data_IF_443345011263
#
_entry.id   IF_443345011263
#
_cell.length_a   1.000
_cell.length_b   1.000
_cell.length_c   1.000
_cell.angle_alpha   90.00
_cell.angle_beta   90.00
_cell.angle_gamma   90.00
#
_symmetry.space_group_name_H-M   'P 1'
#
loop_
_entity.id
_entity.type
_entity.pdbx_description
1 polymer ?
#
# COMPACT_ATOMS: atom_id res chain seq x y z
N UNK A 1 -13.98 5.25 -17.45
CA UNK A 1 -13.83 6.38 -16.60
C UNK A 1 -12.91 6.16 -15.63
N UNK A 2 -12.24 7.74 -15.10
CA UNK A 2 -11.37 7.23 -14.24
C UNK A 2 -12.41 7.00 -12.72
N UNK A 3 -11.53 6.28 -11.87
CA UNK A 3 -12.20 5.93 -10.52
C UNK A 3 -12.64 7.23 -9.59
N UNK A 4 -13.23 8.11 -9.68
CA UNK A 4 -13.68 9.26 -8.91
C UNK A 4 -13.59 9.30 -7.38
N UNK A 5 -12.93 10.09 -6.78
CA UNK A 5 -12.51 10.08 -5.36
C UNK A 5 -11.43 9.13 -5.26
N UNK A 6 -10.61 8.85 -5.83
CA UNK A 6 -9.61 7.66 -5.58
C UNK A 6 -8.28 7.91 -6.13
N UNK A 7 -6.86 7.60 -5.59
CA UNK A 7 -5.83 8.05 -6.42
C UNK A 7 -4.66 6.60 -6.21
N UNK A 8 -3.84 6.76 -6.77
CA UNK A 8 -2.95 5.63 -6.80
C UNK A 8 -1.68 6.30 -6.60
N UNK A 9 -0.68 4.65 -5.80
CA UNK A 9 0.86 5.50 -6.24
C UNK A 9 1.85 3.98 -7.05
N UNK A 10 2.42 4.24 -7.61
CA UNK A 10 3.78 3.56 -7.83
C UNK A 10 4.46 3.41 -7.00
N UNK A 11 5.13 2.38 -6.30
CA UNK A 11 6.22 2.44 -5.02
C UNK A 11 7.23 1.76 -5.45
N UNK A 12 8.11 1.90 -5.27
CA UNK A 12 9.04 0.94 -5.68
C UNK A 12 10.59 1.40 -4.64
N UNK A 13 10.75 0.36 -4.19
CA UNK A 13 11.95 -0.08 -3.26
C UNK A 13 12.61 -1.29 -3.04
N UNK A 14 13.60 -1.63 -3.00
CA UNK A 14 14.92 -2.42 -2.76
C UNK A 14 14.86 -3.04 -1.20
N UNK A 15 15.00 -4.23 -1.50
CA UNK A 15 15.38 -5.02 -0.11
C UNK A 15 16.91 -5.62 0.00
N UNK A 16 17.46 -6.29 1.12
CA UNK A 16 18.21 -6.56 1.44
C UNK A 16 18.69 -8.20 0.29
N UNK A 17 17.77 -8.51 0.35
CA UNK A 17 18.11 -9.72 -0.94
C UNK A 17 16.49 -10.62 -1.21
N UNK A 18 16.72 -10.88 -2.28
CA UNK A 18 15.26 -11.64 -3.24
C UNK A 18 14.57 -12.17 -2.23
N UNK A 19 14.96 -12.73 -0.97
CA UNK A 19 13.90 -13.72 -0.25
C UNK A 19 13.46 -12.81 0.46
N UNK A 20 14.27 -11.57 1.13
CA UNK A 20 13.73 -10.91 2.13
C UNK A 20 12.22 -9.89 1.09
N UNK A 21 12.76 -9.60 -0.09
CA UNK A 21 11.72 -8.92 -0.88
C UNK A 21 10.29 -10.32 -1.39
N UNK A 22 10.79 -11.49 -1.52
CA UNK A 22 9.48 -12.37 -1.83
C UNK A 22 8.71 -12.45 -0.27
N UNK A 23 9.31 -12.56 0.67
CA UNK A 23 8.55 -12.37 2.27
C UNK A 23 7.45 -11.96 2.53
N UNK A 24 8.16 -10.22 1.56
CA UNK A 24 6.94 -9.14 2.13
C UNK A 24 6.09 -8.80 1.01
N UNK A 25 6.35 -9.21 -0.69
CA UNK A 25 5.29 -9.64 -1.60
C UNK A 25 4.46 -10.91 -1.18
N UNK A 26 4.64 -11.76 -0.14
CA UNK A 26 3.42 -13.03 0.22
C UNK A 26 2.88 -12.51 1.34
N UNK A 27 3.24 -11.64 1.90
CA UNK A 27 2.53 -10.70 2.93
C UNK A 27 1.22 -9.50 2.11
N UNK A 28 2.26 -9.05 1.65
CA UNK A 28 1.53 -7.73 1.07
C UNK A 28 0.15 -8.15 0.01
N UNK A 29 0.33 -9.69 -0.29
CA UNK A 29 -0.69 -9.61 -1.62
C UNK A 29 -2.31 -9.73 -1.46
N UNK A 30 -2.37 -9.75 0.08
CA UNK A 30 -3.79 -9.77 0.56
C UNK A 30 -4.21 -8.16 0.98
N UNK A 31 -3.36 -7.50 1.16
CA UNK A 31 -3.88 -5.81 1.66
C UNK A 31 -5.14 -5.63 0.27
N UNK A 32 -6.11 -4.79 0.85
CA UNK A 32 -7.22 -4.41 0.52
C UNK A 32 -7.23 -3.34 -0.82
N UNK A 33 -6.03 -2.28 -0.37
CA UNK A 33 -5.19 -1.11 -1.52
C UNK A 33 -4.38 -1.93 -2.26
N UNK A 34 -3.91 -2.87 -2.44
CA UNK A 34 -2.91 -3.48 -3.35
C UNK A 34 -3.80 -4.00 -4.79
N UNK A 35 -3.25 -3.08 -5.90
CA UNK A 35 -3.76 -3.43 -7.04
C UNK A 35 -3.04 -4.28 -7.74
N UNK A 36 -1.55 -4.47 -7.04
CA UNK A 36 -0.57 -4.94 -7.86
C UNK A 36 0.78 -5.08 -6.54
N UNK A 37 1.57 -5.92 -7.38
CA UNK A 37 2.58 -6.38 -6.76
C UNK A 37 3.60 -7.51 -7.24
N UNK A 38 4.80 -6.46 -7.80
CA UNK A 38 6.10 -7.16 -8.53
C UNK A 38 7.11 -7.26 -7.62
N UNK A 39 8.03 -8.21 -8.34
CA UNK A 39 9.40 -8.29 -7.98
C UNK A 39 10.29 -8.10 -9.29
N UNK A 40 11.90 -7.91 -8.98
CA UNK A 40 12.57 -7.63 -10.10
C UNK A 40 13.59 -7.39 -9.44
N UNK A 41 14.16 -9.14 -9.44
CA UNK A 41 15.31 -9.26 -7.82
C UNK A 41 14.70 -8.89 -6.96
N UNK A 42 15.65 -7.76 -6.50
CA UNK A 42 15.46 -7.54 -5.31
C UNK A 42 14.60 -6.51 -4.94
N UNK A 43 14.68 -5.79 -6.28
CA UNK A 43 13.51 -4.24 -6.11
C UNK A 43 11.32 -4.75 -5.99
N UNK A 44 11.10 -4.06 -5.09
CA UNK A 44 10.17 -4.36 -5.09
C UNK A 44 9.31 -3.34 -5.90
N UNK A 45 8.27 -3.48 -6.76
CA UNK A 45 7.57 -2.65 -7.38
C UNK A 45 5.82 -3.21 -7.13
N UNK A 46 5.51 -1.99 -6.50
CA UNK A 46 3.68 -2.03 -5.86
C UNK A 46 3.01 -0.76 -6.72
N UNK A 47 1.73 -0.97 -7.04
CA UNK A 47 0.96 -0.71 -7.21
C UNK A 47 -0.20 -0.37 -5.71
N UNK A 48 -0.41 1.02 -5.39
CA UNK A 48 -1.48 0.98 -4.47
C UNK A 48 -2.73 1.85 -5.01
N UNK A 49 -4.08 0.96 -4.31
CA UNK A 49 -5.09 2.89 -4.58
C UNK A 49 -5.82 2.93 -3.24
N UNK A 50 -5.88 4.17 -3.04
CA UNK A 50 -7.02 4.52 -1.85
C UNK A 50 -7.74 5.53 -2.19
N UNK A 51 -8.75 5.68 -1.40
CA UNK A 51 -9.72 7.08 -1.59
C UNK A 51 -8.72 8.51 -1.02
N UNK A 52 -8.43 9.13 -1.52
CA UNK A 52 -8.20 10.97 -1.94
C UNK A 52 -7.66 11.32 -0.24
N UNK A 53 -8.76 10.88 0.22
CA UNK A 53 -8.43 11.32 1.79
C UNK A 53 -7.41 10.46 2.70
N UNK A 54 -7.02 9.63 1.85
CA UNK A 54 -5.75 8.40 2.48
C UNK A 54 -4.63 8.69 1.32
N UNK A 55 -4.76 9.60 0.77
CA UNK A 55 -3.07 10.04 -0.57
C UNK A 55 -1.90 9.66 0.45
N UNK A 56 -2.40 10.18 1.81
CA UNK A 56 -0.73 10.65 2.61
C UNK A 56 -0.54 8.58 3.18
N UNK A 57 -1.52 8.16 2.97
CA UNK A 57 -1.05 6.48 3.15
C UNK A 57 -0.42 5.86 2.11
N UNK A 58 -0.69 6.14 0.94
CA UNK A 58 0.08 5.78 -0.70
C UNK A 58 1.10 6.76 -1.08
N UNK A 59 1.24 7.67 -0.04
CA UNK A 59 2.85 8.30 -0.21
C UNK A 59 3.93 8.08 0.64
N UNK A 60 4.72 6.88 0.20
CA UNK A 60 5.53 6.18 0.77
C UNK A 60 6.79 6.80 0.91
N UNK A 61 7.27 8.15 0.24
CA UNK A 61 8.52 8.50 0.51
C UNK A 61 8.27 10.09 1.75
N UNK A 62 6.72 10.27 1.58
CA UNK A 62 6.70 11.19 2.38
C UNK A 62 6.45 10.80 3.59
N UNK A 63 5.94 9.64 4.28
CA UNK A 63 5.98 8.27 5.39
C UNK A 63 7.40 8.05 5.89
N UNK A 64 8.17 7.81 5.01
CA UNK A 64 8.76 7.17 5.07
C UNK A 64 10.19 7.83 4.81
N UNK A 65 10.75 8.84 4.65
CA UNK A 65 11.78 10.50 4.06
C UNK A 65 13.32 9.71 4.19
N UNK A 66 13.56 8.76 5.09
CA UNK A 66 15.08 7.98 5.45
C UNK A 66 14.75 6.91 4.38
N UNK A 67 13.63 6.65 3.90
CA UNK A 67 14.19 4.93 3.30
C UNK A 67 14.49 5.27 1.68
N UNK A 68 14.75 4.40 0.97
CA UNK A 68 15.33 4.19 -0.12
C UNK A 68 14.11 4.01 -1.02
N UNK A 69 12.81 4.43 -0.65
CA UNK A 69 12.02 4.08 -1.72
C UNK A 69 11.05 5.47 -2.64
N UNK A 70 10.85 5.44 -3.83
CA UNK A 70 10.50 6.21 -4.29
C UNK A 70 9.20 5.99 -4.95
N UNK A 71 8.40 6.96 -4.44
CA UNK A 71 6.72 6.85 -4.75
C UNK A 71 6.35 7.79 -6.03
N UNK A 72 5.81 7.68 -7.03
CA UNK A 72 4.68 8.06 -7.97
C UNK A 72 3.55 7.94 -7.31
N UNK A 73 2.90 9.18 -7.51
CA UNK A 73 1.73 9.30 -7.29
C UNK A 73 0.67 9.54 -8.69
N UNK A 74 -0.20 9.08 -8.51
CA UNK A 74 -1.38 8.77 -9.77
C UNK A 74 -2.36 9.54 -9.62
N UNK A 75 -2.84 10.89 -10.25
CA UNK A 75 -3.97 11.51 -9.36
C UNK A 75 -5.14 11.44 -10.33
N UNK A 76 -5.19 10.57 -11.76
CA UNK A 76 -6.32 10.07 -12.48
C UNK A 76 -6.02 8.44 -12.93
N UNK A 77 -6.77 7.68 -12.20
CA UNK A 77 -6.92 5.91 -12.08
C UNK A 77 -8.05 5.59 -13.08
N UNK A 78 -7.49 4.71 -13.68
CA UNK A 78 -8.04 4.00 -14.80
C UNK A 78 -8.17 2.40 -14.52
N UNK A 79 -9.35 2.04 -13.51
CA UNK A 79 -9.12 0.46 -13.09
C UNK A 79 -10.39 -0.09 -13.36
N UNK A 80 -10.13 -1.61 -13.88
CA UNK A 80 -11.31 -1.86 -14.23
C UNK A 80 -12.69 -2.24 -12.99
N UNK A 81 -13.94 -2.12 -13.36
CA UNK A 81 -14.61 -2.00 -12.29
C UNK A 81 -15.25 -3.32 -11.21
N UNK A 82 -14.20 -4.30 -11.94
CA UNK A 82 -14.29 -5.36 -10.93
C UNK A 82 -13.46 -5.59 -9.40
N UNK A 83 -14.81 -5.49 -8.65
CA UNK A 83 -14.22 -5.28 -7.06
C UNK A 83 -13.41 -6.88 -6.68
N UNK A 84 -11.95 -6.23 -6.50
CA UNK A 84 -11.50 -7.39 -5.34
C UNK A 84 -12.01 -7.97 -4.64
N UNK A 85 -11.79 -9.16 -3.98
CA UNK A 85 -12.75 -9.91 -2.51
C UNK A 85 -11.53 -9.19 -1.89
N UNK A 86 -11.37 -8.69 -0.81
CA UNK A 86 -10.87 -8.57 0.34
C UNK A 86 -10.75 -9.77 1.36
N UNK A 87 -9.78 -10.05 1.46
CA UNK A 87 -9.94 -11.17 2.27
C UNK A 87 -9.56 -10.69 4.00
N UNK A 88 -9.71 -11.11 4.94
CA UNK A 88 -9.74 -10.14 6.33
C UNK A 88 -8.84 -11.09 7.20
N UNK A 89 -8.20 -10.75 8.07
CA UNK A 89 -7.15 -11.43 8.76
C UNK A 89 -7.06 -10.49 10.61
N UNK A 90 -6.40 -11.42 11.53
CA UNK A 90 -6.47 -11.00 12.88
C UNK A 90 -5.37 -9.59 12.82
N UNK A 91 -4.67 -9.87 11.94
CA UNK A 91 -3.19 -8.66 11.58
C UNK A 91 -3.19 -7.87 9.94
N UNK A 92 -3.03 -6.77 10.12
CA UNK A 92 -2.77 -6.36 8.86
C UNK A 92 -1.48 -6.80 8.06
N UNK A 93 -1.94 -7.09 6.67
CA UNK A 93 -1.28 -7.73 5.89
C UNK A 93 0.11 -7.01 5.44
N UNK A 94 0.48 -5.71 5.93
CA UNK A 94 1.62 -5.03 6.00
C UNK A 94 2.34 -5.40 7.13
N UNK A 95 2.03 -6.22 8.20
CA UNK A 95 2.38 -6.20 9.48
C UNK A 95 2.39 -4.99 10.32
N UNK A 96 1.77 -3.98 9.96
CA UNK A 96 2.18 -2.98 10.45
C UNK A 96 1.42 -2.75 12.23
N UNK A 97 1.85 -2.15 13.07
CA UNK A 97 0.85 -2.31 14.71
C UNK A 97 0.48 -1.18 14.49
N UNK A 98 -0.85 -1.18 14.04
CA UNK A 98 -1.62 -0.17 13.89
C UNK A 98 -2.27 1.10 15.62
N UNK A 99 -2.00 -0.24 16.46
CA UNK A 99 -2.75 0.41 18.04
C UNK A 99 -2.16 1.79 18.11
N UNK A 100 -0.66 2.08 18.25
CA UNK A 100 0.21 3.53 18.58
C UNK A 100 0.90 4.08 17.07
N UNK A 101 -0.05 3.80 16.31
CA UNK A 101 0.40 4.89 14.93
C UNK A 101 0.25 5.87 15.18
N UNK A 102 1.00 7.06 15.11
CA UNK A 102 0.92 8.40 15.41
C UNK A 102 -0.09 8.66 14.33
N UNK A 103 0.22 8.47 13.09
CA UNK A 103 -0.70 8.88 11.68
C UNK A 103 -2.08 8.48 12.09
N UNK A 104 -2.68 7.60 13.00
CA UNK A 104 -4.13 7.30 13.52
C UNK A 104 -4.98 9.00 14.52
N UNK A 105 -3.93 9.27 14.85
CA UNK A 105 -4.24 10.37 15.69
C UNK A 105 -4.12 11.83 14.26
N UNK A 106 -3.05 11.80 13.91
CA UNK A 106 -2.96 12.53 13.25
C UNK A 106 -3.96 12.91 11.95
N UNK A 107 -4.82 11.78 11.71
CA UNK A 107 -5.25 11.68 10.07
C UNK A 107 -6.47 10.94 10.64
N UNK A 108 -6.80 10.32 11.51
CA UNK A 108 -8.33 10.45 11.90
C UNK A 108 -8.13 8.47 11.45
N UNK A 109 -7.32 7.96 11.03
CA UNK A 109 -6.88 6.83 10.41
C UNK A 109 -7.93 5.55 11.33
N UNK A 110 -8.94 4.73 10.59
CA UNK A 110 -9.49 3.98 10.90
C UNK A 110 -9.19 2.68 11.24
N UNK A 111 -7.41 2.29 11.37
CA UNK A 111 -6.83 0.93 10.93
C UNK A 111 -7.33 0.39 9.29
N UNK A 112 -6.46 -1.07 9.63
CA UNK A 112 -6.41 -1.86 8.46
C UNK A 112 -7.92 -2.13 7.99
N UNK A 113 -8.01 -2.28 7.14
CA UNK A 113 -9.68 -2.50 6.76
C UNK A 113 -9.75 -4.23 6.21
N UNK A 114 -8.28 -4.73 6.58
CA UNK A 114 -8.67 -6.23 6.46
C UNK A 114 -8.46 -6.74 7.88
N UNK A 115 -8.90 -5.86 9.00
CA UNK A 115 -8.79 -6.28 10.40
C UNK A 115 -10.41 -6.07 10.93
N UNK A 116 -11.11 -5.81 10.46
CA UNK A 116 -12.56 -5.22 10.54
C UNK A 116 -13.71 -6.18 10.03
#
# INVERSE_FOLDING_TARGET
MSVEGYKASVVIREKKSREAAMEEARRFKDCPHLLAYGLSGRKIISVFMAPEELEWWINYSELFPDSDSETILIDEVYYPEEPREIKTSDTPPCGAECTDCPFKKKHGCSGCIATT
#
